data_IF_483124413378
#
_entry.id   IF_483124413378
#
_cell.length_a   1.000
_cell.length_b   1.000
_cell.length_c   1.000
_cell.angle_alpha   90.00
_cell.angle_beta   90.00
_cell.angle_gamma   90.00
#
_symmetry.space_group_name_H-M   'P 1'
#
loop_
_entity.id
_entity.type
_entity.pdbx_description
1 polymer ?
#
# COMPACT_ATOMS: atom_id res chain seq x y z
N UNK A 1 -22.58 -2.33 -9.51
CA UNK A 1 -20.99 -3.09 -9.73
C UNK A 1 -21.12 -4.53 -8.55
N UNK A 2 -21.24 -3.93 -6.87
CA UNK A 2 -21.01 -5.58 -6.26
C UNK A 2 -21.77 -6.82 -6.88
N UNK A 3 -22.56 -6.83 -7.47
CA UNK A 3 -23.03 -8.32 -7.74
C UNK A 3 -22.27 -9.12 -8.97
N UNK A 4 -21.40 -7.73 -9.44
CA UNK A 4 -20.42 -8.38 -10.38
C UNK A 4 -18.85 -8.65 -10.11
N UNK A 5 -18.68 -7.75 -9.21
CA UNK A 5 -17.42 -8.04 -8.35
C UNK A 5 -17.17 -9.27 -7.65
N UNK A 6 -18.24 -9.44 -7.07
CA UNK A 6 -18.14 -11.06 -5.98
C UNK A 6 -18.37 -12.26 -7.03
N UNK A 7 -18.87 -12.11 -8.18
CA UNK A 7 -18.31 -13.34 -9.10
C UNK A 7 -17.18 -14.02 -8.91
N UNK A 8 -16.90 -15.25 -8.67
CA UNK A 8 -15.65 -15.83 -8.75
C UNK A 8 -14.68 -16.26 -10.48
N UNK A 9 -15.64 -15.78 -11.09
CA UNK A 9 -14.81 -15.55 -12.41
C UNK A 9 -14.46 -14.05 -12.44
N UNK A 10 -14.44 -13.08 -11.76
CA UNK A 10 -14.17 -11.80 -11.78
C UNK A 10 -12.79 -11.87 -11.57
N UNK A 11 -11.65 -10.95 -12.43
CA UNK A 11 -10.32 -10.72 -12.20
C UNK A 11 -9.86 -9.22 -12.41
N UNK A 12 -10.60 -8.57 -12.64
CA UNK A 12 -10.33 -7.01 -12.39
C UNK A 12 -11.52 -6.26 -12.50
N UNK A 13 -11.23 -4.95 -11.99
CA UNK A 13 -12.10 -4.01 -12.12
C UNK A 13 -11.67 -2.81 -11.84
N UNK A 14 -12.44 -1.77 -12.68
CA UNK A 14 -12.21 -0.32 -12.57
C UNK A 14 -13.46 0.55 -12.81
N UNK A 15 -13.95 1.08 -11.37
CA UNK A 15 -14.94 1.96 -11.41
C UNK A 15 -16.24 1.59 -11.95
N UNK A 16 -16.32 1.38 -13.71
CA UNK A 16 -17.75 1.21 -14.32
C UNK A 16 -16.92 -0.12 -15.19
N UNK A 17 -16.01 -0.07 -15.34
CA UNK A 17 -15.56 -1.65 -16.33
C UNK A 17 -15.56 -3.01 -15.13
N UNK A 18 -16.23 -3.94 -15.93
CA UNK A 18 -15.49 -5.52 -14.72
C UNK A 18 -14.64 -6.48 -16.39
N UNK A 19 -13.67 -7.41 -15.65
CA UNK A 19 -13.38 -8.03 -16.41
C UNK A 19 -13.52 -9.50 -16.19
N UNK A 20 -14.31 -10.07 -16.60
CA UNK A 20 -14.66 -11.53 -16.23
C UNK A 20 -14.21 -12.37 -17.61
N UNK A 21 -14.13 -14.30 -16.77
CA UNK A 21 -14.07 -14.60 -17.55
C UNK A 21 -15.54 -15.29 -18.27
N UNK A 22 -16.34 -15.13 -17.84
CA UNK A 22 -18.06 -15.56 -18.43
C UNK A 22 -18.62 -13.94 -18.99
N UNK A 23 -19.39 -14.47 -19.97
CA UNK A 23 -20.28 -13.55 -20.34
C UNK A 23 -21.71 -13.35 -18.82
N UNK A 24 -21.82 -11.75 -18.88
CA UNK A 24 -22.99 -11.29 -18.61
C UNK A 24 -24.12 -11.71 -19.09
N UNK A 25 -25.59 -12.34 -18.79
CA UNK A 25 -26.76 -12.53 -19.41
C UNK A 25 -27.07 -11.00 -19.85
N UNK A 26 -27.66 -11.26 -21.67
CA UNK A 26 -28.35 -10.00 -22.27
C UNK A 26 -29.40 -8.94 -21.60
N UNK A 27 -29.40 -9.65 -20.55
CA UNK A 27 -30.16 -8.24 -20.16
C UNK A 27 -29.64 -7.22 -18.94
N UNK A 28 -28.27 -7.29 -18.92
CA UNK A 28 -27.38 -6.53 -18.44
C UNK A 28 -26.64 -6.06 -19.54
N UNK A 29 -26.75 -5.99 -21.07
CA UNK A 29 -25.74 -6.07 -21.84
C UNK A 29 -26.13 -4.88 -23.03
N UNK A 30 -26.07 -3.30 -23.20
CA UNK A 30 -26.14 -3.32 -24.28
C UNK A 30 -25.43 -1.75 -24.66
N UNK A 31 -25.14 -1.85 -26.01
CA UNK A 31 -24.21 -0.47 -26.50
C UNK A 31 -25.10 0.94 -26.26
N UNK A 32 -26.62 0.93 -25.65
CA UNK A 32 -27.43 1.98 -26.19
C UNK A 32 -28.17 2.38 -24.86
N UNK A 33 -28.13 1.41 -23.84
CA UNK A 33 -29.04 2.23 -23.08
C UNK A 33 -28.12 1.86 -21.73
N UNK A 34 -29.03 3.19 -20.98
CA UNK A 34 -28.34 3.66 -19.69
C UNK A 34 -28.59 3.31 -19.08
N UNK A 35 -27.31 2.40 -18.32
CA UNK A 35 -26.79 1.90 -16.51
C UNK A 35 -26.80 0.43 -16.92
N UNK A 36 -26.78 -0.25 -18.75
CA UNK A 36 -26.04 -1.39 -18.69
C UNK A 36 -25.01 -1.61 -19.19
N UNK A 37 -24.17 -2.36 -19.29
CA UNK A 37 -22.69 -2.74 -19.94
C UNK A 37 -22.71 -2.55 -20.93
N UNK A 38 -22.14 -1.47 -21.66
CA UNK A 38 -21.19 -2.28 -23.23
C UNK A 38 -20.65 -3.29 -23.16
N UNK A 39 -20.46 -4.55 -24.44
CA UNK A 39 -19.39 -5.63 -24.12
C UNK A 39 -18.48 -4.75 -25.42
N UNK A 40 -17.75 -4.90 -24.85
CA UNK A 40 -16.06 -4.22 -25.68
C UNK A 40 -15.82 -5.34 -26.27
N UNK A 41 -15.12 -5.92 -25.63
CA UNK A 41 -14.89 -7.40 -25.88
C UNK A 41 -15.41 -8.34 -25.63
N UNK A 42 -15.43 -9.46 -26.57
CA UNK A 42 -15.65 -10.95 -26.41
C UNK A 42 -14.72 -12.41 -25.99
N UNK A 43 -13.63 -12.22 -26.46
CA UNK A 43 -12.63 -12.89 -26.21
C UNK A 43 -11.26 -11.88 -26.42
N UNK A 44 -10.27 -12.45 -25.10
CA UNK A 44 -9.09 -11.46 -25.05
C UNK A 44 -8.48 -12.43 -23.86
N UNK A 45 -7.20 -12.40 -24.20
CA UNK A 45 -5.67 -12.76 -23.31
C UNK A 45 -5.48 -11.39 -22.40
N UNK A 46 -5.36 -10.97 -20.85
CA UNK A 46 -5.31 -10.03 -20.24
C UNK A 46 -3.95 -10.48 -19.49
N UNK A 47 -2.91 -9.43 -19.51
CA UNK A 47 -2.47 -9.43 -17.99
C UNK A 47 -2.48 -8.19 -17.35
N UNK A 48 -2.98 -8.31 -15.97
CA UNK A 48 -3.61 -7.15 -15.08
C UNK A 48 -2.24 -7.65 -13.52
N UNK A 49 -1.35 -6.23 -14.21
CA UNK A 49 -0.22 -6.48 -13.03
C UNK A 49 -0.62 -5.53 -11.81
N UNK A 50 -1.36 -4.07 -11.94
CA UNK A 50 -1.78 -3.44 -10.38
C UNK A 50 -3.27 -2.77 -10.90
N UNK A 51 -3.76 -2.06 -9.80
CA UNK A 51 -4.78 -1.16 -10.75
C UNK A 51 -4.43 -0.05 -11.46
N UNK A 52 -5.21 -0.16 -12.79
CA UNK A 52 -4.88 0.91 -13.78
C UNK A 52 -3.57 0.37 -14.65
N UNK A 53 -2.81 -0.80 -14.00
CA UNK A 53 -2.18 -1.13 -15.28
C UNK A 53 -2.26 -2.51 -16.01
N UNK A 54 -2.79 -2.64 -16.63
CA UNK A 54 -2.88 -3.87 -17.83
C UNK A 54 -2.77 -3.88 -19.07
N UNK A 55 -2.45 -4.97 -19.51
CA UNK A 55 -2.42 -5.50 -20.88
C UNK A 55 -3.43 -6.38 -21.49
N UNK A 56 -4.31 -5.92 -22.71
CA UNK A 56 -4.95 -6.81 -23.20
C UNK A 56 -4.97 -6.78 -24.43
N UNK A 57 -4.69 -8.47 -25.00
CA UNK A 57 -4.58 -9.09 -26.19
C UNK A 57 -5.92 -9.30 -26.91
N UNK A 58 -6.07 -9.01 -28.00
CA UNK A 58 -7.61 -9.16 -28.73
C UNK A 58 -7.28 -9.95 -30.03
N UNK A 59 -7.98 -10.70 -30.27
CA UNK A 59 -7.69 -11.43 -31.65
C UNK A 59 -8.36 -10.61 -32.52
N UNK A 60 -7.18 -10.46 -33.43
CA UNK A 60 -7.64 -9.54 -35.01
C UNK A 60 -7.01 -8.04 -34.64
N UNK A 61 -7.05 -7.88 -33.05
CA UNK A 61 -6.44 -6.03 -33.35
C UNK A 61 -5.51 -6.28 -31.96
N UNK A 62 -5.05 -4.52 -32.32
CA UNK A 62 -4.00 -4.16 -31.45
C UNK A 62 -3.98 -4.34 -30.14
N UNK A 63 -3.03 -4.51 -29.17
CA UNK A 63 -2.98 -4.81 -28.06
C UNK A 63 -3.58 -3.32 -26.86
N UNK A 64 -4.04 -3.71 -26.28
CA UNK A 64 -4.75 -2.09 -25.36
C UNK A 64 -4.20 -2.63 -23.92
N UNK A 65 -2.94 -0.84 -24.00
CA UNK A 65 -2.06 -0.89 -22.80
C UNK A 65 -2.82 0.24 -21.80
N UNK A 66 -2.74 0.09 -20.91
CA UNK A 66 -3.20 0.81 -19.81
C UNK A 66 -2.55 0.74 -18.54
N UNK A 67 -1.57 2.22 -18.33
CA UNK A 67 -0.63 2.21 -17.34
C UNK A 67 -0.70 3.48 -16.82
N UNK A 68 -1.05 3.75 -15.38
CA UNK A 68 -1.36 4.96 -15.11
C UNK A 68 0.18 5.15 -13.92
N UNK A 69 1.13 5.44 -15.06
CA UNK A 69 2.24 6.26 -13.95
C UNK A 69 3.14 7.09 -15.45
N UNK A 70 3.92 7.85 -14.76
CA UNK A 70 4.54 8.73 -15.45
C UNK A 70 5.54 8.34 -16.81
N UNK A 71 5.59 7.17 -16.89
CA UNK A 71 6.58 6.18 -17.84
C UNK A 71 5.35 5.56 -18.90
N UNK A 72 4.38 5.93 -19.14
CA UNK A 72 3.29 5.33 -19.92
C UNK A 72 3.99 4.73 -21.79
N UNK A 73 4.98 5.78 -21.85
CA UNK A 73 5.03 5.25 -23.35
C UNK A 73 6.22 4.47 -23.06
N UNK A 74 7.21 3.94 -21.88
CA UNK A 74 8.16 3.13 -21.98
C UNK A 74 7.31 1.49 -22.11
N UNK A 75 6.08 1.69 -21.85
CA UNK A 75 5.50 0.39 -21.50
C UNK A 75 4.93 -0.13 -22.46
N UNK A 76 5.22 -1.66 -22.75
CA UNK A 76 4.92 -2.03 -24.11
C UNK A 76 4.51 -3.45 -23.97
N UNK A 77 3.55 -4.05 -24.77
CA UNK A 77 2.89 -5.61 -24.05
C UNK A 77 4.08 -6.63 -24.27
N UNK A 78 5.09 -6.14 -24.13
CA UNK A 78 6.18 -7.44 -23.87
C UNK A 78 7.31 -6.82 -22.70
N UNK A 79 6.75 -5.55 -21.89
CA UNK A 79 6.98 -5.31 -21.11
C UNK A 79 6.14 -5.94 -20.10
N UNK A 80 4.79 -5.95 -20.41
CA UNK A 80 3.56 -6.95 -19.20
C UNK A 80 4.24 -8.30 -19.64
N UNK A 81 4.51 -8.94 -20.55
CA UNK A 81 5.14 -10.35 -20.81
C UNK A 81 6.29 -10.59 -19.35
N UNK A 82 7.31 -9.51 -19.81
CA UNK A 82 8.30 -10.03 -19.13
C UNK A 82 8.23 -9.63 -17.40
N UNK A 83 7.21 -8.88 -17.32
CA UNK A 83 7.02 -8.26 -16.02
C UNK A 83 6.07 -9.06 -15.42
N UNK A 84 5.21 -10.05 -15.58
CA UNK A 84 4.41 -10.83 -15.33
C UNK A 84 5.68 -12.32 -15.21
N UNK A 85 6.17 -12.94 -16.01
CA UNK A 85 7.17 -13.41 -15.55
C UNK A 85 8.22 -13.46 -14.19
N UNK A 86 8.13 -12.36 -13.90
CA UNK A 86 9.68 -11.87 -13.41
C UNK A 86 8.88 -10.75 -12.73
N UNK A 87 8.17 -10.57 -11.67
CA UNK A 87 8.07 -9.25 -10.87
C UNK A 87 8.12 -8.74 -10.36
N UNK A 88 9.55 -8.75 -9.97
CA UNK A 88 10.88 -8.35 -9.37
C UNK A 88 11.65 -6.97 -10.18
N UNK A 89 11.19 -7.31 -11.49
CA UNK A 89 11.87 -6.71 -12.63
C UNK A 89 11.96 -5.16 -12.55
N UNK A 90 13.24 -4.72 -12.64
CA UNK A 90 13.02 -3.26 -12.87
C UNK A 90 13.46 -2.42 -13.88
N UNK A 91 13.22 -1.61 -14.56
CA UNK A 91 13.62 -1.29 -15.61
C UNK A 91 13.68 0.81 -15.61
N UNK A 92 14.97 1.01 -15.62
CA UNK A 92 14.89 2.82 -15.66
C UNK A 92 14.46 3.70 -16.91
N UNK A 93 14.01 4.67 -16.56
CA UNK A 93 13.54 5.20 -17.85
C UNK A 93 13.63 6.55 -18.04
N UNK A 94 13.86 7.25 -19.07
CA UNK A 94 14.35 9.21 -18.49
C UNK A 94 13.03 9.60 -18.91
N UNK A 95 11.95 10.09 -18.18
CA UNK A 95 10.90 10.89 -18.41
C UNK A 95 11.28 12.32 -18.30
N UNK A 96 10.62 12.96 -19.47
CA UNK A 96 10.98 14.22 -19.56
C UNK A 96 9.33 15.06 -19.14
N UNK A 97 9.38 15.72 -18.30
CA UNK A 97 7.96 16.15 -17.54
C UNK A 97 8.13 17.83 -18.36
N UNK A 98 7.08 18.32 -18.88
CA UNK A 98 7.11 20.09 -19.27
C UNK A 98 6.40 20.82 -17.80
N UNK A 99 5.83 20.17 -16.88
CA UNK A 99 5.00 20.99 -15.93
C UNK A 99 6.13 20.59 -14.19
N UNK A 100 6.84 20.46 -14.38
CA UNK A 100 7.65 20.63 -13.27
C UNK A 100 6.78 21.49 -12.19
N UNK A 101 6.16 21.57 -11.33
CA UNK A 101 6.47 22.88 -10.01
C UNK A 101 7.34 22.71 -8.88
N UNK A 102 8.09 23.77 -9.00
CA UNK A 102 8.85 24.18 -8.13
C UNK A 102 7.87 24.71 -6.86
N UNK A 103 7.66 23.98 -5.70
CA UNK A 103 6.69 24.20 -4.53
C UNK A 103 7.30 25.69 -3.61
N UNK A 104 8.89 25.72 -3.93
CA UNK A 104 9.34 26.81 -2.99
C UNK A 104 9.26 28.00 -3.80
N UNK A 105 9.42 27.86 -5.21
CA UNK A 105 9.22 29.42 -5.72
C UNK A 105 7.81 29.24 -6.67
N UNK A 106 7.29 28.90 -6.74
CA UNK A 106 6.27 28.60 -7.88
C UNK A 106 6.23 28.32 -9.56
N UNK A 107 7.80 28.24 -9.47
CA UNK A 107 7.55 28.11 -10.96
C UNK A 107 7.02 26.90 -11.91
N UNK A 108 7.53 26.62 -12.64
CA UNK A 108 6.94 25.90 -13.76
C UNK A 108 8.04 25.78 -14.56
N UNK A 109 8.53 24.34 -14.79
CA UNK A 109 10.13 24.32 -15.88
C UNK A 109 9.62 22.93 -16.61
N UNK A 110 10.42 22.60 -18.01
CA UNK A 110 10.87 21.25 -17.75
C UNK A 110 12.12 20.98 -16.83
N UNK A 111 11.53 19.13 -16.96
CA UNK A 111 12.35 18.59 -16.22
C UNK A 111 12.34 17.46 -16.90
N UNK A 112 13.95 16.82 -16.71
CA UNK A 112 14.04 15.37 -16.95
C UNK A 112 14.20 14.33 -15.20
N UNK A 113 13.48 13.06 -15.58
CA UNK A 113 13.35 12.60 -14.16
C UNK A 113 13.75 11.20 -14.68
N UNK A 114 14.53 10.69 -13.98
CA UNK A 114 14.72 8.76 -13.94
C UNK A 114 13.68 8.44 -13.12
N UNK A 115 12.53 7.62 -13.62
CA UNK A 115 11.88 6.80 -13.27
C UNK A 115 12.34 5.25 -13.13
N UNK A 116 12.15 4.53 -11.96
CA UNK A 116 12.07 2.79 -11.77
C UNK A 116 10.52 2.24 -12.14
N UNK A 117 10.53 1.68 -13.82
CA UNK A 117 9.25 0.99 -13.75
C UNK A 117 9.38 -0.40 -13.04
N UNK A 118 8.54 -0.80 -12.58
CA UNK A 118 8.45 -2.39 -11.69
C UNK A 118 6.95 -1.85 -11.24
N UNK A 119 6.61 -3.29 -10.80
CA UNK A 119 5.50 -3.57 -10.28
C UNK A 119 5.74 -3.59 -8.88
N UNK A 120 5.80 -2.65 -7.99
CA UNK A 120 6.09 -2.74 -6.20
C UNK A 120 4.90 -3.34 -5.84
N UNK A 121 4.65 -4.86 -5.64
CA UNK A 121 3.45 -5.35 -4.79
C UNK A 121 3.45 -4.86 -3.41
N UNK A 122 4.04 -3.74 -3.28
CA UNK A 122 4.07 -3.29 -1.56
C UNK A 122 3.99 -1.83 -1.44
N UNK A 123 3.76 -1.10 -2.06
CA UNK A 123 3.32 0.33 -1.74
C UNK A 123 1.54 0.44 -0.78
N UNK A 124 1.01 -0.10 -1.26
CA UNK A 124 -0.33 0.20 -0.40
C UNK A 124 -0.77 -1.02 0.30
N UNK A 125 -0.65 -2.02 0.07
CA UNK A 125 -1.19 -3.57 1.01
C UNK A 125 0.01 -4.46 1.18
N UNK A 126 0.19 -5.08 2.44
CA UNK A 126 0.97 -6.38 2.63
C UNK A 126 0.22 -7.34 2.14
N UNK A 127 1.73 -8.12 1.13
CA UNK A 127 1.21 -9.29 0.48
C UNK A 127 0.69 -10.26 1.83
N UNK A 128 0.05 -11.66 1.33
CA UNK A 128 -0.03 -12.70 2.06
C UNK A 128 0.09 -14.01 1.62
N UNK A 129 1.26 -14.54 2.04
CA UNK A 129 1.71 -15.93 1.41
C UNK A 129 1.15 -17.14 2.26
N UNK A 130 0.77 -18.21 1.34
CA UNK A 130 0.48 -19.57 1.96
C UNK A 130 1.60 -20.40 2.15
N UNK A 131 1.74 -21.43 2.45
CA UNK A 131 2.95 -21.95 3.50
C UNK A 131 3.97 -22.56 1.75
N UNK A 132 3.17 -22.72 1.05
CA UNK A 132 4.02 -22.89 -0.83
C UNK A 132 4.56 -21.49 -1.40
N UNK A 133 4.48 -20.40 -0.39
CA UNK A 133 5.34 -19.29 -1.07
C UNK A 133 4.28 -18.81 -2.32
N UNK A 134 3.31 -19.33 -2.15
CA UNK A 134 2.49 -18.89 -3.19
C UNK A 134 1.52 -17.33 -2.40
N UNK A 135 1.75 -16.36 -3.45
CA UNK A 135 0.89 -15.16 -3.13
C UNK A 135 -1.02 -15.36 -2.95
N UNK A 136 -1.61 -15.35 -1.48
CA UNK A 136 -2.88 -15.66 -2.06
C UNK A 136 -3.90 -14.34 -1.72
N UNK A 137 -3.22 -13.40 -0.83
CA UNK A 137 -4.48 -12.65 -0.60
C UNK A 137 -3.29 -11.03 -0.35
N UNK A 138 -3.62 -10.00 0.55
CA UNK A 138 -3.26 -9.09 1.15
C UNK A 138 -4.04 -8.39 2.56
N UNK A 139 -3.27 -8.15 2.92
CA UNK A 139 -3.75 -7.40 4.51
C UNK A 139 -4.28 -6.32 4.09
N UNK A 140 -5.56 -5.72 4.74
CA UNK A 140 -6.12 -4.44 4.55
C UNK A 140 -5.30 -3.09 5.25
N UNK A 141 -5.46 -2.23 4.33
CA UNK A 141 -4.14 -0.95 5.02
C UNK A 141 -5.25 0.00 6.19
N UNK A 142 -5.18 -0.16 7.59
CA UNK A 142 -5.42 0.71 8.74
C UNK A 142 -4.92 2.10 7.92
N UNK A 143 -5.71 2.93 8.09
CA UNK A 143 -5.63 4.12 7.85
C UNK A 143 -6.07 4.95 9.41
N UNK A 144 -5.41 5.24 10.23
CA UNK A 144 -5.50 5.78 11.46
C UNK A 144 -5.31 7.27 10.76
N UNK A 145 -6.87 7.76 10.91
CA UNK A 145 -6.92 9.15 10.84
C UNK A 145 -6.63 10.29 12.04
N UNK A 146 -5.49 10.80 12.12
CA UNK A 146 -5.21 11.85 12.83
C UNK A 146 -6.16 13.27 12.86
N UNK A 147 -6.57 13.73 12.41
CA UNK A 147 -7.43 14.49 11.48
C UNK A 147 -6.42 16.11 11.84
N UNK A 148 -5.25 15.79 10.78
CA UNK A 148 -4.20 16.90 10.61
C UNK A 148 -3.52 17.05 11.79
N UNK A 149 -2.98 16.08 12.70
CA UNK A 149 -2.43 16.02 13.73
C UNK A 149 -1.79 14.86 13.73
N UNK A 150 -0.85 14.13 12.77
CA UNK A 150 -0.48 13.35 12.31
C UNK A 150 1.38 13.76 13.15
N UNK A 151 2.03 14.58 12.51
CA UNK A 151 2.75 15.24 13.40
C UNK A 151 2.94 14.78 14.79
N UNK A 152 2.04 15.77 15.50
CA UNK A 152 2.16 15.80 16.91
C UNK A 152 1.69 14.42 17.38
N UNK A 153 1.08 13.67 16.94
CA UNK A 153 0.91 12.63 17.30
C UNK A 153 2.23 11.24 17.23
N UNK A 154 2.98 11.54 16.03
CA UNK A 154 4.08 11.32 15.76
C UNK A 154 5.54 11.50 16.95
N UNK A 155 5.52 12.92 16.91
CA UNK A 155 6.13 13.56 17.91
C UNK A 155 5.78 12.66 20.05
N UNK A 156 4.85 12.69 20.38
CA UNK A 156 4.52 12.20 21.49
C UNK A 156 5.03 10.73 21.08
N UNK A 157 4.18 9.79 20.11
CA UNK A 157 4.64 8.32 20.25
C UNK A 157 6.57 8.20 20.22
N UNK A 158 7.34 8.72 19.78
CA UNK A 158 8.38 9.26 19.70
C UNK A 158 9.33 9.19 21.04
N UNK A 159 8.75 10.41 21.82
CA UNK A 159 8.77 10.95 23.13
C UNK A 159 8.88 9.63 24.17
N UNK A 160 7.37 9.37 23.84
CA UNK A 160 6.78 7.97 24.69
C UNK A 160 8.08 6.59 24.48
N UNK A 161 8.39 6.50 23.74
CA UNK A 161 9.25 4.66 23.58
C UNK A 161 10.72 5.17 23.11
N UNK A 162 11.24 6.51 23.60
CA UNK A 162 12.46 6.58 24.19
C UNK A 162 12.40 6.99 25.43
N UNK A 163 11.38 7.38 26.40
CA UNK A 163 11.34 6.91 27.50
C UNK A 163 11.51 6.05 28.34
N UNK A 164 10.67 4.59 27.52
CA UNK A 164 10.49 3.31 27.77
C UNK A 164 11.62 2.31 27.92
N UNK A 165 12.32 2.69 26.22
CA UNK A 165 13.83 2.71 26.05
C UNK A 165 15.05 3.15 27.06
N UNK A 166 14.72 4.43 27.21
CA UNK A 166 15.71 4.48 28.91
C UNK A 166 15.29 3.42 29.95
N UNK A 167 14.59 3.37 30.01
CA UNK A 167 13.99 2.70 31.61
C UNK A 167 14.57 1.39 30.93
N UNK A 168 13.93 0.53 29.93
CA UNK A 168 14.72 -0.62 29.97
C UNK A 168 16.16 -0.71 30.03
N UNK A 169 16.59 0.17 28.85
CA UNK A 169 17.90 0.28 29.42
C UNK A 169 18.60 0.46 30.76
N UNK A 170 18.36 1.34 31.73
CA UNK A 170 18.77 1.65 33.01
C UNK A 170 18.40 0.18 33.88
N UNK A 171 17.08 -0.59 33.50
CA UNK A 171 16.79 -1.81 33.78
C UNK A 171 18.02 -3.16 33.82
N UNK A 172 18.64 -2.96 32.52
CA UNK A 172 19.19 -3.53 32.31
C UNK A 172 21.09 -3.49 33.04
N UNK A 173 21.44 -2.16 32.59
CA UNK A 173 22.14 -2.01 33.56
C UNK A 173 22.49 -1.83 35.29
N UNK A 174 21.38 -1.76 35.27
CA UNK A 174 21.28 -2.10 36.93
C UNK A 174 21.32 -3.74 37.28
N UNK A 175 20.76 -4.69 36.33
CA UNK A 175 21.07 -6.04 36.22
C UNK A 175 22.54 -6.43 36.04
N UNK A 176 23.10 -5.75 35.37
CA UNK A 176 24.84 -6.09 35.04
C UNK A 176 25.55 -5.17 36.20
N UNK A 177 25.12 -4.44 36.67
CA UNK A 177 25.61 -3.82 38.25
C UNK A 177 25.79 -4.60 39.61
N UNK A 178 24.36 -5.47 39.37
CA UNK A 178 23.92 -6.42 40.75
C UNK A 178 24.30 -7.55 40.36
N UNK A 179 25.28 -7.96 39.07
CA UNK A 179 25.91 -9.09 39.28
C UNK A 179 27.52 -8.77 39.33
N UNK A 180 27.56 -7.96 39.81
CA UNK A 180 29.43 -7.00 40.06
C UNK A 180 29.59 -7.48 41.93
N UNK A 181 28.23 -8.14 42.81
CA UNK A 181 28.66 -7.98 44.28
C UNK A 181 28.20 -9.40 44.55
N UNK A 182 27.64 -10.64 43.64
CA UNK A 182 27.53 -11.84 44.30
C UNK A 182 28.50 -12.61 43.28
N UNK A 183 29.78 -13.08 43.69
CA UNK A 183 30.32 -14.40 43.22
C UNK A 183 29.69 -15.48 43.99
N UNK A 184 29.51 -16.66 43.63
CA UNK A 184 28.81 -17.88 43.80
C UNK A 184 27.84 -18.31 44.06
N UNK A 185 26.81 -18.71 43.00
CA UNK A 185 26.88 -19.97 43.01
C UNK A 185 25.41 -20.07 41.68
N UNK A 186 25.48 -21.64 41.02
CA UNK A 186 25.00 -21.70 39.75
C UNK A 186 23.20 -22.44 39.47
N UNK A 187 22.80 -21.99 38.99
CA UNK A 187 21.22 -22.24 38.86
C UNK A 187 20.77 -21.57 37.24
N UNK A 188 21.04 -22.90 36.64
CA UNK A 188 20.42 -22.71 34.96
C UNK A 188 19.35 -23.80 35.44
N UNK A 189 18.66 -23.01 35.19
CA UNK A 189 16.83 -23.04 35.04
C UNK A 189 16.07 -22.26 35.66
N UNK A 190 15.30 -21.22 34.75
CA UNK A 190 14.28 -21.76 33.68
C UNK A 190 13.84 -20.61 32.77
N UNK A 191 14.02 -20.86 31.46
CA UNK A 191 13.61 -19.88 30.35
C UNK A 191 11.87 -21.16 30.25
N UNK A 192 11.07 -20.28 30.51
CA UNK A 192 9.49 -20.43 30.81
C UNK A 192 9.25 -19.25 29.68
N UNK A 193 8.73 -19.75 28.20
CA UNK A 193 7.87 -19.36 27.68
C UNK A 193 7.25 -18.23 28.27
N UNK A 194 7.36 -16.69 28.11
CA UNK A 194 6.33 -16.40 27.98
C UNK A 194 5.59 -15.57 26.88
N UNK A 195 4.10 -16.78 26.67
CA UNK A 195 3.13 -15.67 26.05
C UNK A 195 2.80 -15.08 25.94
N UNK A 196 2.64 -14.28 24.33
CA UNK A 196 2.38 -12.96 24.27
C UNK A 196 0.95 -12.48 24.43
N UNK A 197 0.51 -12.03 25.85
CA UNK A 197 -0.67 -11.76 26.60
C UNK A 197 -1.05 -10.52 25.48
N UNK A 198 -2.14 -10.88 25.55
CA UNK A 198 -2.98 -10.01 23.69
C UNK A 198 -2.81 -8.34 24.99
N UNK A 199 -2.39 -7.92 23.58
CA UNK A 199 -2.32 -6.17 23.84
C UNK A 199 -3.58 -5.29 24.48
N UNK A 200 -3.89 -4.94 25.55
CA UNK A 200 -5.21 -4.48 25.73
C UNK A 200 -5.15 -3.28 25.17
N UNK A 201 -6.22 -2.58 24.12
CA UNK A 201 -6.17 -1.78 23.56
C UNK A 201 -6.67 -0.16 24.81
N UNK A 202 -6.02 -0.30 25.08
CA UNK A 202 -6.13 1.60 25.80
C UNK A 202 -6.75 2.24 25.64
N UNK A 203 -7.86 2.31 24.78
CA UNK A 203 -8.27 3.93 24.24
C UNK A 203 -8.39 4.77 25.30
N UNK A 204 -7.05 5.55 24.86
CA UNK A 204 -6.97 6.96 25.42
C UNK A 204 -7.09 8.09 24.42
N UNK A 205 -8.30 8.88 25.83
CA UNK A 205 -8.80 10.06 24.67
C UNK A 205 -7.77 11.12 24.70
N UNK A 206 -7.26 11.82 23.57
CA UNK A 206 -6.61 12.79 23.24
C UNK A 206 -6.56 14.09 24.34
N UNK A 207 -6.18 15.02 24.80
CA UNK A 207 -6.32 16.12 25.72
C UNK A 207 -7.25 17.03 25.14
N UNK A 208 -8.09 17.32 26.00
CA UNK A 208 -9.26 18.57 25.14
C UNK A 208 -8.39 19.61 25.44
N UNK A 209 -8.48 20.80 24.08
CA UNK A 209 -8.26 22.44 24.29
C UNK A 209 -8.83 22.54 25.40
N UNK A 210 -7.83 23.23 26.07
CA UNK A 210 -8.70 24.51 27.03
C UNK A 210 -8.47 25.56 26.22
N UNK A 211 -9.79 26.38 26.37
CA UNK A 211 -10.10 27.77 24.99
C UNK A 211 -9.22 28.94 26.02
N UNK A 212 -7.99 29.00 25.34
CA UNK A 212 -7.53 29.96 26.00
C UNK A 212 -8.78 31.78 25.37
N UNK A 213 -8.46 32.22 26.28
CA UNK A 213 -10.18 33.34 26.85
C UNK A 213 -9.22 34.62 25.96
N UNK A 214 -9.56 34.83 24.72
CA UNK A 214 -8.89 36.31 24.01
C UNK A 214 -8.93 37.32 24.65
N UNK A 215 -8.13 37.90 25.74
CA UNK A 215 -7.79 39.33 26.66
C UNK A 215 -8.31 40.19 25.03
N UNK A 216 -9.31 40.98 25.10
CA UNK A 216 -9.57 42.09 24.23
C UNK A 216 -8.30 43.49 24.43
N UNK A 217 -7.87 43.72 23.45
CA UNK A 217 -7.10 44.67 23.72
C UNK A 217 -7.54 46.20 23.93
N UNK A 218 -7.16 47.12 24.19
CA UNK A 218 -7.80 48.26 24.63
C UNK A 218 -8.13 49.26 22.98
#
# INVERSE_FOLDING_TARGET
>A
MHPYISRDDCHYTDIDSVLLNGLLPDSDISSTELGKFKLEYASYEGICLAAKSYTLFKEGHDAVIKHKEVAKSFVTPEWYKKQYENLNRTMEAVVKTLFYVNWKTLDVSERSIIVHLGSPTNTKREAVYDNNNAWVDTKPFHVIDYAGQEIRVLEWKLYSLQKEYELFRATINKYKDGKSQNSDDPMRSSIQTLEPRQALTLYIHPPKKSKRKKKKKP
#
